data_IF_866079691101
#
_entry.id   IF_866079691101
#
_cell.length_a   1.000
_cell.length_b   1.000
_cell.length_c   1.000
_cell.angle_alpha   90.00
_cell.angle_beta   90.00
_cell.angle_gamma   90.00
#
_symmetry.space_group_name_H-M   'P 1'
#
loop_
_entity.id
_entity.type
_entity.pdbx_description
1 polymer ?
#
# COMPACT_ATOMS: atom_id res chain seq x y z
N UNK A 1 28.73 -8.62 -2.53
CA UNK A 1 28.19 -8.23 -2.90
C UNK A 1 27.25 -8.63 -1.75
N UNK A 2 27.15 -8.39 -2.16
CA UNK A 2 26.35 -8.51 -1.85
C UNK A 2 25.60 -7.99 -0.93
N UNK A 3 25.69 -7.45 -1.41
CA UNK A 3 24.61 -7.64 -0.71
C UNK A 3 23.68 -7.39 -0.76
N UNK A 4 23.63 -6.71 -0.66
CA UNK A 4 22.56 -6.40 -0.42
C UNK A 4 21.83 -6.22 -0.30
N UNK A 5 21.57 -6.38 -1.00
CA UNK A 5 20.33 -6.42 -0.51
C UNK A 5 19.31 -6.84 -0.10
N UNK A 6 19.22 -6.60 -0.50
CA UNK A 6 18.08 -7.17 0.27
C UNK A 6 17.60 -5.96 0.73
N UNK A 7 17.63 -4.93 0.84
CA UNK A 7 16.98 -3.94 1.48
C UNK A 7 15.99 -3.20 0.63
N UNK A 8 16.15 -3.14 -0.89
CA UNK A 8 15.54 -2.84 -1.94
C UNK A 8 14.08 -2.66 -1.52
N UNK A 9 13.85 -4.29 -1.20
CA UNK A 9 12.43 -4.65 -0.43
C UNK A 9 11.52 -3.80 0.09
N UNK A 10 12.37 -2.88 0.75
CA UNK A 10 11.58 -1.45 1.59
C UNK A 10 11.34 -0.80 1.17
N UNK A 11 11.19 -0.26 -0.48
CA UNK A 11 10.48 0.23 -0.51
C UNK A 11 9.86 0.29 -2.22
N UNK A 12 8.49 0.46 -1.88
CA UNK A 12 7.68 0.59 -3.20
C UNK A 12 7.67 1.60 -3.75
N UNK A 13 7.71 1.41 -5.34
CA UNK A 13 7.49 2.35 -6.35
C UNK A 13 6.70 2.38 -6.78
N UNK A 14 5.78 3.64 -6.55
CA UNK A 14 5.07 4.53 -7.42
C UNK A 14 5.18 5.72 -7.51
N UNK A 15 3.98 6.41 -8.41
CA UNK A 15 3.95 7.59 -8.91
C UNK A 15 3.31 8.59 -8.07
N UNK A 16 3.83 9.46 -7.14
CA UNK A 16 3.37 9.91 -6.35
C UNK A 16 2.36 11.29 -6.76
N UNK A 17 2.51 11.38 -7.89
CA UNK A 17 1.62 12.64 -8.13
C UNK A 17 0.38 11.91 -9.11
N UNK A 18 0.56 10.96 -9.52
CA UNK A 18 -0.53 10.43 -9.73
C UNK A 18 -1.38 9.73 -8.53
N UNK A 19 -1.05 8.61 -8.11
CA UNK A 19 -1.07 7.66 -7.34
C UNK A 19 -1.02 7.91 -5.95
N UNK A 20 -2.09 7.69 -4.98
CA UNK A 20 -2.37 7.29 -3.35
C UNK A 20 -2.04 6.23 -3.06
N UNK A 21 -1.18 5.73 -1.65
CA UNK A 21 -1.54 4.56 -1.15
C UNK A 21 -2.55 4.42 -0.56
N UNK A 22 -3.73 3.49 -0.48
CA UNK A 22 -4.58 3.72 0.53
C UNK A 22 -5.05 2.22 0.66
N UNK A 23 -5.67 1.95 1.64
CA UNK A 23 -6.07 0.77 2.11
C UNK A 23 -7.51 0.34 2.10
N UNK A 24 -7.75 -0.75 1.07
CA UNK A 24 -9.82 -0.73 0.19
C UNK A 24 -10.01 -1.66 1.53
N UNK A 25 -10.89 -1.27 2.24
CA UNK A 25 -12.00 -1.98 3.51
C UNK A 25 -12.95 -2.50 3.06
N UNK A 26 -12.91 -4.39 2.74
CA UNK A 26 -14.40 -4.74 2.60
C UNK A 26 -14.94 -4.62 3.75
N UNK A 27 -16.38 -4.46 4.12
CA UNK A 27 -17.64 -4.40 4.66
C UNK A 27 -17.62 -5.74 4.83
N UNK A 28 -18.08 -6.50 3.68
CA UNK A 28 -18.56 -7.91 3.98
C UNK A 28 -17.93 -8.81 4.28
N UNK A 29 -16.66 -8.96 3.82
CA UNK A 29 -15.72 -9.98 4.44
C UNK A 29 -14.75 -9.40 5.78
N UNK A 30 -14.97 -8.29 5.62
CA UNK A 30 -13.85 -8.12 7.08
C UNK A 30 -12.17 -8.14 6.19
N UNK A 31 -12.69 -8.10 4.52
CA UNK A 31 -10.68 -8.23 4.43
C UNK A 31 -10.24 -7.09 3.88
N UNK A 32 -9.34 -6.61 4.06
CA UNK A 32 -8.63 -5.26 3.49
C UNK A 32 -7.58 -5.51 2.56
N UNK A 33 -7.29 -4.55 1.30
CA UNK A 33 -6.40 -4.72 0.75
C UNK A 33 -5.53 -3.38 0.45
N UNK A 34 -4.04 -3.42 0.30
CA UNK A 34 -3.34 -2.40 0.17
C UNK A 34 -3.08 -2.26 -1.18
N UNK A 35 -3.06 -0.93 -1.76
CA UNK A 35 -2.97 -0.62 -3.34
C UNK A 35 -2.43 0.94 -3.10
N UNK A 36 -2.90 1.34 -4.32
CA UNK A 36 -2.51 2.73 -5.02
C UNK A 36 -4.06 2.94 -5.89
N UNK A 37 -4.43 4.73 -5.27
CA UNK A 37 -4.98 4.84 -6.02
C UNK A 37 -4.98 6.16 -7.53
N UNK A 38 -5.41 5.58 -8.66
CA UNK A 38 -5.29 6.73 -10.00
C UNK A 38 -5.99 8.19 -9.12
N UNK A 39 -5.42 9.36 -8.82
CA UNK A 39 -5.95 10.46 -8.54
C UNK A 39 -6.73 11.25 -9.23
N UNK A 40 -6.17 10.88 -10.77
CA UNK A 40 -7.20 11.36 -12.12
C UNK A 40 -8.40 10.39 -12.51
N UNK A 41 -8.27 9.19 -12.11
CA UNK A 41 -9.28 8.20 -12.26
C UNK A 41 -9.89 8.10 -11.90
N UNK A 42 -9.73 7.20 -10.79
CA UNK A 42 -9.91 7.36 -9.32
C UNK A 42 -9.73 5.68 -9.41
N UNK A 43 -9.19 5.10 -10.13
CA UNK A 43 -9.36 3.86 -10.12
C UNK A 43 -8.31 3.00 -8.61
N UNK A 44 -8.12 1.79 -8.70
CA UNK A 44 -7.96 0.88 -7.61
C UNK A 44 -6.96 0.25 -8.26
N UNK A 45 -5.83 0.14 -7.68
CA UNK A 45 -4.94 -1.03 -7.99
C UNK A 45 -4.18 -1.54 -7.00
N UNK A 46 -4.63 -2.92 -6.80
CA UNK A 46 -4.48 -3.70 -5.74
C UNK A 46 -2.86 -4.38 -5.69
N UNK A 47 -2.35 -4.09 -4.77
CA UNK A 47 -1.02 -4.04 -4.14
C UNK A 47 -0.80 -5.93 -3.38
N UNK A 48 -1.26 -5.60 -2.50
CA UNK A 48 -1.05 -6.69 -1.43
C UNK A 48 -2.16 -7.25 -0.86
N UNK A 49 -2.80 -8.11 -0.11
CA UNK A 49 -3.60 -8.25 0.76
C UNK A 49 -2.89 -7.99 2.41
N UNK A 50 -3.91 -7.28 2.92
CA UNK A 50 -3.53 -7.01 4.45
C UNK A 50 -4.34 -8.17 4.97
N UNK A 51 -3.84 -8.70 5.89
CA UNK A 51 -4.55 -9.55 6.73
C UNK A 51 -4.48 -8.98 8.21
N UNK A 52 -3.61 -8.02 8.70
CA UNK A 52 -3.72 -7.47 10.38
C UNK A 52 -3.10 -6.10 10.42
N UNK A 53 -3.08 -5.54 11.57
CA UNK A 53 -2.35 -3.80 11.14
C UNK A 53 -0.99 -3.82 10.97
N UNK A 54 -0.13 -4.94 12.01
CA UNK A 54 1.68 -4.98 11.32
C UNK A 54 1.13 -4.85 9.81
N UNK A 55 0.76 -5.79 8.77
CA UNK A 55 0.82 -5.43 7.35
C UNK A 55 0.74 -4.39 7.23
N UNK A 56 -0.64 -3.55 7.29
CA UNK A 56 -0.86 -2.37 7.14
C UNK A 56 0.79 -1.14 7.65
N UNK A 57 1.06 -1.46 8.37
CA UNK A 57 2.12 -0.86 8.92
C UNK A 57 3.04 -0.52 7.81
N UNK A 58 3.44 -1.83 7.69
CA UNK A 58 5.00 -2.46 7.04
C UNK A 58 4.30 -1.83 5.70
N UNK A 59 3.16 -1.83 5.36
CA UNK A 59 2.87 -0.98 3.47
C UNK A 59 3.34 0.25 3.95
N UNK A 60 2.87 1.28 5.09
CA UNK A 60 2.86 2.08 5.10
C UNK A 60 4.55 2.64 5.10
N UNK A 61 5.32 1.49 5.98
CA UNK A 61 6.89 1.87 5.71
C UNK A 61 7.24 1.84 4.12
N UNK A 62 6.84 1.26 3.78
CA UNK A 62 7.60 1.03 2.39
C UNK A 62 6.66 1.94 1.49
N UNK A 63 5.62 2.75 1.56
CA UNK A 63 5.63 3.76 0.40
C UNK A 63 6.17 5.01 1.31
N UNK A 64 6.62 4.60 2.60
CA UNK A 64 7.36 6.17 2.86
C UNK A 64 6.36 6.70 3.57
N UNK A 65 5.23 6.74 4.02
CA UNK A 65 4.43 7.48 4.66
C UNK A 65 4.03 7.10 6.11
N UNK A 66 3.62 8.10 6.87
CA UNK A 66 3.29 7.74 8.11
C UNK A 66 1.54 6.98 8.62
N UNK A 67 0.99 7.33 7.49
CA UNK A 67 -0.72 7.55 7.59
C UNK A 67 -0.59 7.16 6.23
N UNK A 68 -1.90 6.27 6.90
CA UNK A 68 -2.59 5.68 5.30
C UNK A 68 -4.68 5.49 4.77
N UNK A 69 -4.45 6.09 3.90
CA UNK A 69 -6.38 6.21 3.59
C UNK A 69 -7.19 5.29 3.97
N UNK A 70 -8.55 5.36 4.57
CA UNK A 70 -8.79 3.76 4.11
C UNK A 70 -9.92 4.51 3.34
N UNK A 71 -10.78 3.44 2.47
CA UNK A 71 -11.76 3.40 1.30
C UNK A 71 -12.60 2.16 1.73
N UNK A 72 -13.97 2.03 1.30
CA UNK A 72 -14.54 1.34 1.16
C UNK A 72 -15.02 0.93 0.02
#
# INVERSE_FOLDING_TARGET
>A
MFFKREKKNQFIDYDRESEEPVLRCSICTGEKTAGFRNLKTGRFREYMLVRNEDETREFCIRCGIEDIKKIY
#
